data_IF_525338857142
#
_entry.id   IF_525338857142
#
_cell.length_a   1.000
_cell.length_b   1.000
_cell.length_c   1.000
_cell.angle_alpha   90.00
_cell.angle_beta   90.00
_cell.angle_gamma   90.00
#
_symmetry.space_group_name_H-M   'P 1'
#
loop_
_entity.id
_entity.type
_entity.pdbx_description
1 polymer ?
#
# COMPACT_ATOMS: atom_id res chain seq x y z
N UNK A 1 -32.71 -17.50 0.75
CA UNK A 1 -31.26 -18.51 1.76
C UNK A 1 -29.64 -18.86 0.85
N UNK A 2 -30.06 -19.60 -0.29
CA UNK A 2 -28.89 -19.48 -0.87
C UNK A 2 -28.08 -18.65 -1.28
N UNK A 3 -28.46 -17.38 -1.93
CA UNK A 3 -27.76 -16.34 -2.21
C UNK A 3 -26.95 -16.00 -1.13
N UNK A 4 -27.21 -15.61 0.16
CA UNK A 4 -26.78 -15.14 1.08
C UNK A 4 -25.52 -15.46 1.68
N UNK A 5 -25.81 -16.60 1.60
CA UNK A 5 -24.78 -18.14 2.19
C UNK A 5 -23.34 -18.09 0.95
N UNK A 6 -23.27 -17.82 -0.67
CA UNK A 6 -22.25 -17.76 -1.49
C UNK A 6 -21.96 -16.19 -1.00
N UNK A 7 -22.30 -15.01 -1.01
CA UNK A 7 -22.26 -13.29 -0.85
C UNK A 7 -21.71 -13.70 0.43
N UNK A 8 -21.35 -14.24 1.52
CA UNK A 8 -20.95 -14.14 2.82
C UNK A 8 -19.25 -14.95 2.52
N UNK A 9 -19.67 -16.44 2.18
CA UNK A 9 -18.36 -17.08 1.80
C UNK A 9 -16.99 -16.25 0.76
N UNK A 10 -17.88 -15.49 -0.04
CA UNK A 10 -17.56 -14.86 -1.06
C UNK A 10 -16.36 -13.55 -0.32
N UNK A 11 -17.36 -12.63 0.62
CA UNK A 11 -16.89 -11.53 1.07
C UNK A 11 -15.77 -12.16 2.20
N UNK A 12 -15.40 -12.91 2.95
CA UNK A 12 -14.53 -13.79 4.13
C UNK A 12 -13.47 -14.20 2.96
N UNK A 13 -13.82 -14.77 1.75
CA UNK A 13 -12.19 -15.53 0.76
C UNK A 13 -11.44 -13.75 0.47
N UNK A 14 -12.22 -12.54 -0.22
CA UNK A 14 -11.78 -11.36 -0.29
C UNK A 14 -11.19 -10.86 0.58
N UNK A 15 -11.77 -10.73 2.03
CA UNK A 15 -11.21 -10.16 3.19
C UNK A 15 -9.79 -11.17 3.78
N UNK A 16 -9.81 -12.36 3.23
CA UNK A 16 -9.02 -13.38 3.74
C UNK A 16 -7.45 -12.87 2.48
N UNK A 17 -7.84 -12.45 1.99
CA UNK A 17 -7.25 -12.02 0.31
C UNK A 17 -6.32 -10.79 0.84
N UNK A 18 -6.98 -9.72 1.36
CA UNK A 18 -6.63 -9.10 1.94
C UNK A 18 -5.57 -8.47 2.65
N UNK A 19 -6.00 -9.41 3.98
CA UNK A 19 -4.90 -9.67 4.79
C UNK A 19 -3.70 -10.45 4.48
N UNK A 20 -3.95 -11.29 3.77
CA UNK A 20 -2.34 -11.69 2.76
C UNK A 20 -1.64 -10.77 2.40
N UNK A 21 -2.45 -10.29 1.35
CA UNK A 21 -1.64 -8.84 1.21
C UNK A 21 -0.91 -7.72 2.07
N UNK A 22 -1.76 -7.84 3.21
CA UNK A 22 -1.17 -6.90 4.12
C UNK A 22 0.02 -7.16 4.55
N UNK A 23 -0.42 -8.33 4.77
CA UNK A 23 0.73 -8.99 5.85
C UNK A 23 2.09 -9.43 4.70
N UNK A 24 1.80 -9.85 3.76
CA UNK A 24 3.00 -9.47 2.83
C UNK A 24 3.70 -8.11 2.47
N UNK A 25 3.06 -7.39 2.47
CA UNK A 25 3.15 -5.93 2.82
C UNK A 25 4.41 -5.61 3.50
N UNK A 26 3.74 -5.80 4.89
CA UNK A 26 4.40 -5.33 6.79
C UNK A 26 5.98 -6.35 6.80
N UNK A 27 5.76 -7.22 5.83
CA UNK A 27 7.38 -8.01 5.81
C UNK A 27 8.08 -7.43 4.78
N UNK A 28 7.88 -6.93 3.97
CA UNK A 28 8.53 -6.09 2.80
C UNK A 28 9.12 -4.70 3.18
N UNK A 29 8.21 -3.87 4.20
CA UNK A 29 8.56 -2.64 4.70
C UNK A 29 9.73 -2.61 5.23
N UNK A 30 10.03 -3.71 6.72
CA UNK A 30 11.54 -3.34 6.86
C UNK A 30 12.77 -4.11 6.21
N UNK A 31 12.44 -4.87 5.08
CA UNK A 31 13.41 -5.17 4.20
C UNK A 31 13.85 -4.08 3.31
N UNK A 32 12.94 -3.10 2.94
CA UNK A 32 13.17 -1.85 1.89
C UNK A 32 13.93 -1.14 2.86
N UNK A 33 13.64 -0.86 4.43
CA UNK A 33 14.16 -0.11 4.90
C UNK A 33 16.06 -0.89 5.29
N UNK A 34 16.34 -1.52 5.64
CA UNK A 34 17.51 -2.49 5.07
C UNK A 34 18.16 -2.21 3.85
N UNK A 35 17.38 -2.16 2.87
CA UNK A 35 17.81 -1.79 1.69
C UNK A 35 18.48 -0.64 1.46
N UNK A 36 17.84 0.40 1.63
CA UNK A 36 17.86 1.44 2.11
C UNK A 36 19.20 2.12 3.00
N UNK A 37 19.44 1.11 3.83
CA UNK A 37 20.46 1.28 4.78
C UNK A 37 21.83 0.84 4.73
N UNK A 38 21.60 0.56 3.57
CA UNK A 38 22.85 -0.69 2.87
C UNK A 38 23.22 0.32 1.50
N UNK A 39 22.02 1.16 1.32
CA UNK A 39 22.48 1.46 -0.15
C UNK A 39 21.91 0.12 -1.38
N UNK A 40 21.67 -0.76 -1.19
CA UNK A 40 21.33 -1.92 -2.40
C UNK A 40 20.85 -1.39 -3.44
N UNK A 41 20.83 -0.81 -4.76
CA UNK A 41 19.85 -0.51 -5.62
C UNK A 41 19.07 -1.84 -6.15
N UNK A 42 19.44 -2.59 -6.20
CA UNK A 42 18.84 -3.91 -6.77
C UNK A 42 17.91 -4.22 -5.59
N UNK A 43 17.99 -4.68 -4.44
CA UNK A 43 17.30 -4.87 -3.23
C UNK A 43 16.46 -3.90 -3.17
N UNK A 44 16.47 -2.72 -3.10
CA UNK A 44 15.56 -1.73 -3.52
C UNK A 44 14.43 -1.35 -4.45
N UNK A 45 14.85 -1.70 -5.78
CA UNK A 45 13.92 -1.92 -6.74
C UNK A 45 12.67 -3.09 -6.52
N UNK A 46 13.55 -4.15 -6.13
CA UNK A 46 12.70 -5.86 -6.48
C UNK A 46 11.58 -5.57 -5.33
N UNK A 47 12.10 -4.66 -3.67
CA UNK A 47 11.25 -4.73 -2.91
C UNK A 47 10.20 -3.72 -3.54
N UNK A 48 10.20 -2.86 -4.00
CA UNK A 48 9.78 -1.49 -4.54
C UNK A 48 8.87 -2.59 -5.29
N UNK A 49 9.39 -3.43 -6.44
CA UNK A 49 8.36 -3.75 -7.39
C UNK A 49 7.13 -4.39 -6.84
N UNK A 50 7.82 -5.62 -6.03
CA UNK A 50 7.04 -7.00 -4.92
C UNK A 50 6.06 -5.89 -4.19
N UNK A 51 6.10 -5.11 -3.42
CA UNK A 51 5.32 -4.00 -2.92
C UNK A 51 4.22 -3.23 -3.81
N UNK A 52 4.25 -2.73 -5.17
CA UNK A 52 3.48 -2.08 -6.26
C UNK A 52 2.86 -3.26 -6.56
N UNK A 53 3.14 -4.47 -6.95
CA UNK A 53 2.13 -5.63 -6.96
C UNK A 53 1.17 -6.35 -5.93
N UNK A 54 1.53 -6.30 -4.75
CA UNK A 54 0.71 -6.41 -3.48
C UNK A 54 -0.52 -5.36 -3.61
N UNK A 55 0.03 -4.22 -3.58
CA UNK A 55 -0.98 -2.67 -4.04
C UNK A 55 -1.98 -3.26 -4.80
N UNK A 56 -1.47 -3.41 -6.33
CA UNK A 56 -2.14 -3.41 -6.92
C UNK A 56 -3.78 -4.63 -6.56
N UNK A 57 -2.75 -6.53 -6.53
CA UNK A 57 -3.90 -6.97 -5.66
C UNK A 57 -5.19 -6.62 -4.69
N UNK A 58 -4.29 -5.50 -3.65
CA UNK A 58 -5.26 -5.16 -3.00
C UNK A 58 -6.54 -4.63 -2.98
N UNK A 59 -5.75 -3.58 -4.73
CA UNK A 59 -6.58 -2.94 -5.07
C UNK A 59 -8.11 -3.58 -5.95
N UNK A 60 -7.11 -4.91 -6.31
CA UNK A 60 -8.26 -5.67 -7.19
C UNK A 60 -9.23 -6.12 -6.10
N UNK A 61 -8.82 -6.87 -4.97
CA UNK A 61 -9.93 -7.24 -3.72
C UNK A 61 -10.59 -5.91 -3.52
N UNK A 62 -10.44 -5.00 -3.54
CA UNK A 62 -11.63 -3.76 -3.37
C UNK A 62 -12.42 -3.54 -4.32
N UNK A 63 -12.27 -3.93 -5.76
CA UNK A 63 -13.07 -4.05 -6.87
C UNK A 63 -13.92 -4.87 -6.85
N UNK A 64 -13.36 -6.23 -6.48
CA UNK A 64 -14.28 -7.13 -6.12
C UNK A 64 -15.80 -7.19 -4.98
N UNK A 65 -14.97 -6.74 -4.31
CA UNK A 65 -16.04 -5.85 -3.00
C UNK A 65 -16.94 -5.23 -3.58
N UNK A 66 -16.11 -4.17 -5.01
CA UNK A 66 -17.63 -3.05 -5.18
C UNK A 66 -18.35 -4.03 -6.45
N UNK A 67 -18.02 -5.06 -6.83
CA UNK A 67 -18.86 -5.72 -7.54
C UNK A 67 -19.90 -6.38 -6.83
N UNK A 68 -19.51 -7.00 -5.80
CA UNK A 68 -20.19 -7.14 -4.86
C UNK A 68 -21.80 -6.16 -4.45
N UNK A 69 -20.87 -4.92 -3.94
CA UNK A 69 -22.57 -4.22 -3.55
C UNK A 69 -23.14 -3.86 -4.81
N UNK A 70 -22.68 -3.47 -6.30
CA UNK A 70 -24.04 -3.86 -7.54
C UNK A 70 -24.77 -4.88 -7.53
N UNK A 71 -24.57 -5.98 -7.07
CA UNK A 71 -25.00 -7.26 -7.17
C UNK A 71 -26.21 -7.44 -6.19
N UNK A 72 -26.01 -6.37 -5.06
CA UNK A 72 -27.29 -6.15 -3.64
C UNK A 72 -27.89 -4.75 -3.75
N UNK A 73 -28.24 -4.25 -5.15
CA UNK A 73 -28.85 -2.78 -5.52
C UNK A 73 -27.98 -1.79 -4.34
N UNK A 74 -26.63 -1.94 -3.79
CA UNK A 74 -26.34 -1.14 -3.11
C UNK A 74 -25.40 0.03 -4.11
N UNK A 75 -26.04 1.16 -3.02
CA UNK A 75 -24.88 2.81 -3.95
C UNK A 75 -23.91 2.12 -3.78
N UNK A 76 -23.30 2.89 -5.19
CA UNK A 76 -21.69 3.13 -4.99
C UNK A 76 -20.91 3.73 -4.23
N UNK A 77 -21.35 4.34 -3.74
CA UNK A 77 -20.97 5.18 -2.13
C UNK A 77 -20.61 4.26 -0.86
N UNK A 78 -21.21 2.87 -1.15
CA UNK A 78 -21.37 2.44 0.06
C UNK A 78 -20.36 1.50 0.43
N UNK A 79 -20.00 2.03 2.20
CA UNK A 79 -18.68 1.21 2.41
C UNK A 79 -18.59 -0.68 2.63
N UNK A 80 -18.02 -0.67 3.22
CA UNK A 80 -17.51 -2.21 3.11
C UNK A 80 -18.63 -2.89 4.70
N UNK A 81 -18.33 -1.75 5.14
CA UNK A 81 -19.60 -2.03 6.62
C UNK A 81 -20.97 -1.89 6.56
N UNK A 82 -21.40 -1.56 5.61
CA UNK A 82 -22.55 -1.60 5.31
C UNK A 82 -23.40 -2.93 4.10
N UNK A 83 -22.50 -3.52 3.80
CA UNK A 83 -22.35 -4.59 3.12
C UNK A 83 -22.26 -6.38 3.87
N UNK A 84 -21.46 -5.94 4.91
CA UNK A 84 -21.69 -6.42 6.40
C UNK A 84 -22.56 -7.27 6.86
N UNK A 85 -23.26 -5.61 7.21
CA UNK A 85 -24.03 -5.50 7.71
C UNK A 85 -25.41 -6.08 7.45
N UNK A 86 -25.66 -5.75 5.75
CA UNK A 86 -26.86 -6.16 5.37
C UNK A 86 -26.46 -8.02 4.74
N UNK A 87 -25.32 -8.12 4.50
CA UNK A 87 -25.51 -9.21 4.07
C UNK A 87 -25.63 -10.62 5.15
N UNK A 88 -24.97 -10.51 6.30
CA UNK A 88 -24.27 -10.90 7.43
C UNK A 88 -24.68 -10.60 8.93
N UNK A 89 -25.97 -10.44 8.85
CA UNK A 89 -26.50 -9.81 10.41
C UNK A 89 -26.10 -11.10 12.03
N UNK A 90 -25.58 -12.49 11.23
CA UNK A 90 -25.30 -13.01 12.50
C UNK A 90 -23.38 -13.44 12.53
N UNK A 91 -22.81 -12.90 11.25
CA UNK A 91 -21.62 -13.03 11.46
C UNK A 91 -21.03 -11.81 11.49
N UNK A 92 -21.63 -10.45 11.37
CA UNK A 92 -21.18 -9.22 11.12
C UNK A 92 -20.07 -8.23 12.32
N UNK A 93 -19.99 -9.16 13.37
CA UNK A 93 -19.35 -8.93 14.29
C UNK A 93 -17.62 -8.94 14.04
N UNK A 94 -17.69 -10.01 13.73
CA UNK A 94 -16.40 -10.88 13.82
C UNK A 94 -15.89 -9.90 12.21
N UNK A 95 -16.24 -9.72 10.95
CA UNK A 95 -15.88 -9.11 10.30
C UNK A 95 -15.95 -7.96 10.21
N UNK A 96 -16.51 -7.11 11.00
CA UNK A 96 -16.27 -5.44 11.41
C UNK A 96 -14.97 -5.39 11.70
N UNK A 97 -14.84 -6.31 13.37
CA UNK A 97 -13.28 -6.08 13.90
C UNK A 97 -12.52 -6.84 12.65
N UNK A 98 -12.54 -7.64 11.65
CA UNK A 98 -11.62 -7.55 10.71
C UNK A 98 -11.12 -6.47 10.09
N UNK A 99 -12.21 -5.75 9.36
CA UNK A 99 -12.11 -4.67 8.74
C UNK A 99 -11.59 -3.18 9.53
N UNK A 100 -11.93 -3.11 10.97
CA UNK A 100 -11.23 -2.29 11.24
C UNK A 100 -9.66 -2.58 11.57
N UNK A 101 -9.48 -3.79 11.86
CA UNK A 101 -8.18 -4.61 12.16
C UNK A 101 -6.57 -3.98 10.55
N UNK A 102 -7.51 -4.63 9.68
CA UNK A 102 -6.68 -4.37 7.89
C UNK A 102 -6.71 -2.99 7.71
N UNK A 103 -7.56 -1.91 8.30
CA UNK A 103 -7.61 -0.42 8.34
C UNK A 103 -6.40 -0.17 8.87
N UNK A 104 -6.45 -0.35 9.84
CA UNK A 104 -5.48 0.07 11.20
C UNK A 104 -4.13 0.02 10.45
N UNK A 105 -4.07 -1.45 10.03
CA UNK A 105 -2.61 -1.92 9.23
C UNK A 105 -2.24 -1.21 8.19
N UNK A 106 -3.12 -1.20 7.18
CA UNK A 106 -3.16 -0.08 5.95
C UNK A 106 -2.62 1.42 6.63
N UNK A 107 -3.00 2.02 7.33
CA UNK A 107 -2.77 3.45 8.10
C UNK A 107 -1.41 3.17 8.23
N UNK A 108 -0.88 2.27 8.83
CA UNK A 108 0.59 1.93 9.59
C UNK A 108 1.34 1.64 8.23
N UNK A 109 0.99 0.97 7.36
CA UNK A 109 2.26 0.51 6.61
C UNK A 109 2.24 1.82 5.48
N UNK A 110 0.99 3.04 4.96
CA UNK A 110 1.26 4.42 4.59
C UNK A 110 2.17 5.08 5.04
N UNK A 111 2.42 5.22 6.64
CA UNK A 111 3.58 5.83 7.12
C UNK A 111 4.74 5.84 7.23
N UNK A 112 4.49 4.25 7.34
CA UNK A 112 6.10 3.40 7.15
C UNK A 112 6.35 3.87 5.44
N UNK A 113 5.80 3.43 4.66
CA UNK A 113 6.30 3.78 3.21
C UNK A 113 6.44 5.05 3.33
N UNK A 114 6.02 5.85 3.58
CA UNK A 114 6.31 8.09 3.68
C UNK A 114 8.28 7.93 4.17
N UNK A 115 8.03 6.93 5.49
CA UNK A 115 9.15 7.45 6.17
C UNK A 115 10.33 6.50 5.29
N UNK A 116 9.78 5.28 4.57
CA UNK A 116 11.08 4.75 3.55
C UNK A 116 11.32 5.45 2.81
N UNK A 117 10.58 6.25 1.89
CA UNK A 117 10.65 7.51 0.70
C UNK A 117 11.53 8.90 1.24
N UNK A 118 11.05 9.10 2.70
CA UNK A 118 12.30 10.10 3.19
C UNK A 118 13.80 9.29 3.27
N UNK A 119 13.75 8.41 3.64
CA UNK A 119 14.92 7.64 3.81
C UNK A 119 15.84 7.91 2.68
N UNK A 120 15.32 6.86 1.75
CA UNK A 120 15.76 6.96 0.18
C UNK A 120 16.34 8.04 -0.46
N UNK A 121 15.05 9.24 -0.31
CA UNK A 121 15.61 10.45 -0.99
C UNK A 121 16.64 11.13 -0.14
N UNK A 122 16.93 11.03 1.23
CA UNK A 122 18.10 11.56 2.35
C UNK A 122 19.61 10.73 1.73
N UNK A 123 19.49 9.83 1.17
CA UNK A 123 20.24 8.34 1.15
C UNK A 123 20.72 8.90 -0.33
N UNK A 124 20.07 9.11 -1.20
CA UNK A 124 20.30 9.77 -3.00
C UNK A 124 20.85 11.32 -2.50
N UNK A 125 20.40 12.10 -1.54
CA UNK A 125 21.28 13.20 -1.15
C UNK A 125 22.46 13.36 -1.09
N UNK A 126 22.73 12.08 0.22
CA UNK A 126 24.20 12.12 0.48
C UNK A 126 24.78 11.54 -0.62
N UNK A 127 24.85 10.67 -0.89
CA UNK A 127 25.45 9.84 -2.48
C UNK A 127 25.65 10.93 -3.38
N UNK A 128 25.02 12.33 -3.79
CA UNK A 128 24.98 12.98 -4.42
C UNK A 128 25.64 14.18 -3.96
N UNK A 129 25.82 14.53 -2.74
CA UNK A 129 27.01 15.52 -2.17
C UNK A 129 27.63 14.75 -1.86
N UNK A 130 27.91 14.07 -2.04
CA UNK A 130 29.71 12.88 -1.71
C UNK A 130 30.48 12.91 -3.24
N UNK A 131 29.47 12.42 -4.24
CA UNK A 131 30.30 12.50 -5.97
C UNK A 131 30.19 13.57 -6.38
N UNK A 132 29.81 14.44 -6.08
CA UNK A 132 29.92 16.52 -6.51
C UNK A 132 31.12 17.08 -5.77
N UNK A 133 31.05 16.49 -4.32
CA UNK A 133 32.47 17.06 -3.69
C UNK A 133 33.88 16.33 -3.87
N UNK A 134 33.81 15.10 -4.75
CA UNK A 134 34.76 14.22 -5.37
C UNK A 134 34.63 14.52 -6.86
N UNK A 135 34.00 15.24 -7.20
CA UNK A 135 33.86 16.00 -8.66
C UNK A 135 33.52 15.15 -9.67
N UNK A 136 33.10 13.87 -8.99
CA UNK A 136 32.81 12.90 -10.01
C UNK A 136 31.31 12.83 -10.51
N UNK A 137 30.52 13.87 -10.06
CA UNK A 137 28.80 14.32 -10.63
C UNK A 137 29.22 15.71 -10.59
N UNK A 138 28.77 16.54 -11.49
CA UNK A 138 28.53 18.22 -11.71
C UNK A 138 27.36 18.25 -10.31
N UNK A 139 27.51 19.40 -9.93
CA UNK A 139 26.37 19.77 -8.81
C UNK A 139 25.77 20.59 -9.78
N UNK A 140 23.99 20.20 -9.40
CA UNK A 140 23.20 20.79 -10.55
C UNK A 140 23.08 22.53 -9.79
N UNK A 141 23.48 23.30 -10.59
CA UNK A 141 23.89 24.80 -10.27
C UNK A 141 22.93 25.47 -10.64
N UNK A 142 21.94 25.85 -9.40
CA UNK A 142 20.39 26.44 -9.49
C UNK A 142 20.71 28.00 -10.36
N UNK A 143 21.63 28.50 -10.27
CA UNK A 143 21.78 29.87 -11.36
C UNK A 143 22.28 29.80 -12.44
N UNK A 144 20.84 29.90 -13.11
CA UNK A 144 20.99 30.16 -14.86
C UNK A 144 22.30 31.55 -14.91
N UNK A 145 23.24 30.89 -15.72
CA UNK A 145 24.18 32.03 -16.05
C UNK A 145 23.61 33.23 -17.13
N UNK A 146 22.38 33.63 -17.38
CA UNK A 146 21.95 34.78 -17.93
C UNK A 146 22.00 36.22 -16.62
N UNK A 147 22.90 36.46 -16.42
CA UNK A 147 23.20 37.46 -15.40
C UNK A 147 22.93 38.46 -16.77
N UNK A 148 22.15 39.00 -17.39
CA UNK A 148 21.64 40.13 -18.38
C UNK A 148 21.91 41.43 -16.99
N UNK A 149 22.91 41.77 -16.09
CA UNK A 149 21.93 42.94 -15.65
C UNK A 149 21.90 44.24 -17.11
#
# INVERSE_FOLDING_TARGET
>A
MVMHLQTSERLQAILKEMDACIAAIEEIIPLEKIAIDQLNGEAIHQLTENRRALWQELNDCKSQCQQLFQQHDMPQESDLSQLIDTCLAEDATDLHKQRQELNVRIINISRENELNAIRLKAAVQAISSTLQGLGLQKAKTTYSQDGTL
#
